data_IF_161568146349
#
_entry.id   IF_161568146349
#
_cell.length_a   1.000
_cell.length_b   1.000
_cell.length_c   1.000
_cell.angle_alpha   90.00
_cell.angle_beta   90.00
_cell.angle_gamma   90.00
#
_symmetry.space_group_name_H-M   'P 1'
#
loop_
_entity.id
_entity.type
_entity.pdbx_description
1 polymer ?
#
# COMPACT_ATOMS: atom_id res chain seq x y z
N UNK A 1 33.50 -16.89 1.64
CA UNK A 1 31.91 -16.43 1.89
C UNK A 1 31.03 -15.07 2.62
N UNK A 2 32.99 -14.63 3.13
CA UNK A 2 32.61 -13.14 3.91
C UNK A 2 32.10 -12.09 3.21
N UNK A 3 33.11 -12.01 1.88
CA UNK A 3 32.56 -11.36 0.56
C UNK A 3 31.21 -10.91 0.47
N UNK A 4 30.64 -11.70 0.00
CA UNK A 4 28.99 -12.43 -0.16
C UNK A 4 28.27 -11.75 1.05
N UNK A 5 28.31 -12.35 2.06
CA UNK A 5 27.74 -11.71 3.56
C UNK A 5 27.67 -10.29 3.22
N UNK A 6 28.68 -9.58 3.18
CA UNK A 6 29.15 -8.46 2.99
C UNK A 6 28.09 -7.50 2.38
N UNK A 7 28.24 -8.43 0.63
CA UNK A 7 27.51 -7.48 -0.20
C UNK A 7 26.29 -7.55 0.00
N UNK A 8 25.41 -8.83 0.60
CA UNK A 8 24.20 -9.26 0.52
C UNK A 8 24.27 -7.92 2.19
N UNK A 9 24.47 -7.80 2.70
CA UNK A 9 23.59 -6.72 4.18
C UNK A 9 23.72 -5.54 3.66
N UNK A 10 25.35 -4.79 2.77
CA UNK A 10 24.96 -3.86 2.05
C UNK A 10 23.69 -3.30 1.06
N UNK A 11 23.63 -4.27 0.33
CA UNK A 11 21.94 -4.36 -0.40
C UNK A 11 20.93 -4.52 0.14
N UNK A 12 21.17 -5.02 1.07
CA UNK A 12 19.81 -5.27 2.26
C UNK A 12 19.90 -3.49 3.01
N UNK A 13 20.56 -2.75 3.22
CA UNK A 13 20.47 -1.72 3.90
C UNK A 13 20.42 -0.69 2.75
N UNK A 14 21.04 -0.89 1.62
CA UNK A 14 20.61 0.15 0.96
C UNK A 14 18.84 0.05 0.04
N UNK A 15 18.84 -1.00 0.00
CA UNK A 15 17.17 -1.50 -0.64
C UNK A 15 16.06 -0.25 0.37
N UNK A 16 16.69 -1.25 2.04
CA UNK A 16 15.79 -0.90 3.01
C UNK A 16 15.68 1.17 2.80
N UNK A 17 16.95 1.66 2.85
CA UNK A 17 16.73 2.94 2.58
C UNK A 17 16.13 3.56 1.55
N UNK A 18 16.13 3.19 0.67
CA UNK A 18 15.32 3.00 -0.49
C UNK A 18 14.05 3.43 -0.65
N UNK A 19 13.29 2.71 0.41
CA UNK A 19 12.05 1.99 0.04
C UNK A 19 11.42 3.21 1.45
N UNK A 20 12.26 3.31 2.29
CA UNK A 20 11.67 4.74 3.52
C UNK A 20 11.63 5.97 2.70
N UNK A 21 12.85 5.66 2.18
CA UNK A 21 13.34 7.62 1.92
C UNK A 21 12.15 7.48 0.49
N UNK A 22 11.34 6.49 -0.43
CA UNK A 22 10.29 6.63 -1.03
C UNK A 22 9.17 6.70 -1.10
N UNK A 23 8.52 8.40 -1.15
CA UNK A 23 6.89 8.81 -1.00
C UNK A 23 6.00 7.90 -1.84
N UNK A 24 6.73 7.11 -2.82
CA UNK A 24 5.49 6.22 -3.58
C UNK A 24 5.29 5.03 -2.78
N UNK A 25 6.30 4.46 -2.08
CA UNK A 25 6.08 2.98 -1.71
C UNK A 25 5.78 3.14 -0.34
N UNK A 26 5.44 4.05 0.26
CA UNK A 26 5.02 4.45 1.88
C UNK A 26 3.94 3.33 2.25
N UNK A 27 3.21 2.87 1.75
CA UNK A 27 2.79 1.65 1.97
C UNK A 27 3.48 0.44 2.71
N UNK A 28 4.74 0.39 1.75
CA UNK A 28 5.78 -0.60 2.37
C UNK A 28 6.95 0.18 3.50
N UNK A 29 6.68 1.10 3.95
CA UNK A 29 7.33 1.82 5.03
C UNK A 29 7.12 0.97 6.54
N UNK A 30 7.72 1.00 7.16
CA UNK A 30 7.94 -0.03 8.41
C UNK A 30 7.27 -1.47 8.22
N UNK A 31 7.10 -1.96 7.15
CA UNK A 31 6.42 -3.58 6.74
C UNK A 31 7.03 -4.62 7.87
N UNK A 32 6.24 -5.53 8.14
CA UNK A 32 6.64 -6.45 9.17
C UNK A 32 6.02 -7.70 8.46
N UNK A 33 7.12 -8.47 8.15
CA UNK A 33 6.77 -9.66 7.62
C UNK A 33 6.40 -10.57 8.51
N UNK A 34 5.22 -11.58 8.16
CA UNK A 34 4.78 -12.32 9.64
C UNK A 34 5.66 -13.39 9.87
N UNK A 35 6.17 -14.05 10.61
CA UNK A 35 6.86 -15.20 10.79
C UNK A 35 6.16 -16.43 10.75
N UNK A 36 6.38 -18.13 10.82
CA UNK A 36 5.54 -19.24 11.40
C UNK A 36 5.58 -18.88 12.92
N UNK A 37 6.61 -18.50 13.55
CA UNK A 37 7.02 -18.45 15.07
C UNK A 37 7.44 -16.95 15.80
N UNK A 38 6.84 -16.47 16.49
CA UNK A 38 7.77 -15.52 16.89
C UNK A 38 6.84 -14.18 16.23
N UNK A 39 7.40 -12.99 16.85
CA UNK A 39 6.88 -11.16 16.26
C UNK A 39 7.02 -11.52 15.27
N UNK A 40 6.23 -10.63 14.50
CA UNK A 40 6.57 -9.62 13.36
C UNK A 40 7.54 -9.49 12.88
N UNK A 41 8.99 -9.46 11.36
CA UNK A 41 10.19 -9.27 11.71
C UNK A 41 10.31 -8.11 10.22
N UNK A 42 10.96 -7.25 10.33
CA UNK A 42 11.48 -6.80 9.26
C UNK A 42 12.56 -7.75 8.46
N UNK A 43 11.84 -7.79 7.00
CA UNK A 43 12.96 -8.33 5.63
C UNK A 43 12.71 -7.62 4.89
N UNK A 44 14.18 -6.86 4.70
CA UNK A 44 14.50 -6.34 3.16
C UNK A 44 14.11 -6.86 2.25
N UNK A 45 14.60 -8.20 1.61
CA UNK A 45 14.58 -9.24 0.22
C UNK A 45 13.88 -10.51 0.62
N UNK A 46 12.74 -10.33 0.29
CA UNK A 46 11.71 -11.68 0.45
C UNK A 46 10.80 -11.87 -0.34
N UNK A 47 10.66 -13.38 -0.81
CA UNK A 47 9.80 -13.57 -1.43
C UNK A 47 8.08 -13.73 -0.37
N UNK A 48 7.23 -12.33 -1.12
CA UNK A 48 5.95 -11.87 -0.23
C UNK A 48 5.01 -12.68 -0.35
N UNK A 49 4.24 -12.62 0.60
CA UNK A 49 3.09 -13.68 0.73
C UNK A 49 2.18 -13.37 -0.42
N UNK A 50 1.75 -11.79 -0.80
CA UNK A 50 1.38 -11.88 -1.62
C UNK A 50 1.53 -12.12 -2.90
N UNK A 51 2.36 -12.70 -3.39
CA UNK A 51 3.34 -13.08 -4.38
C UNK A 51 2.71 -14.30 -5.03
N UNK A 52 2.26 -15.18 -3.83
CA UNK A 52 1.97 -16.39 -3.86
C UNK A 52 0.30 -16.65 -3.59
N UNK A 53 0.29 -16.32 -2.52
CA UNK A 53 -1.08 -16.75 -1.98
C UNK A 53 -2.46 -16.25 -3.03
N UNK A 54 -2.05 -14.73 -3.88
CA UNK A 54 -3.08 -14.44 -4.83
C UNK A 54 -2.71 -15.35 -5.94
N UNK A 55 -3.80 -16.39 -6.08
CA UNK A 55 -3.60 -17.10 -7.27
C UNK A 55 -3.87 -16.41 -8.72
N UNK A 56 -4.57 -15.14 -8.76
CA UNK A 56 -5.04 -14.74 -9.85
C UNK A 56 -3.78 -13.84 -10.12
N UNK A 57 -3.48 -13.74 -11.34
CA UNK A 57 -2.34 -12.69 -11.90
C UNK A 57 -2.32 -11.47 -11.98
N UNK A 58 -4.04 -11.31 -12.51
CA UNK A 58 -4.65 -9.87 -12.17
C UNK A 58 -4.59 -8.75 -11.37
N UNK A 59 -5.02 -9.52 -9.97
CA UNK A 59 -5.08 -9.22 -8.41
C UNK A 59 -3.63 -9.20 -7.99
N UNK A 60 -2.58 -9.96 -8.10
CA UNK A 60 -0.97 -10.14 -7.77
C UNK A 60 -0.90 -8.30 -8.28
N UNK A 61 -0.76 -8.41 -9.56
CA UNK A 61 -0.04 -7.13 -10.23
C UNK A 61 -1.20 -5.70 -9.99
N UNK A 62 -1.81 -6.09 -9.63
CA UNK A 62 -3.19 -4.63 -8.76
C UNK A 62 -2.48 -4.12 -7.49
N UNK A 63 -2.15 -5.56 -6.57
CA UNK A 63 -1.84 -5.55 -5.36
C UNK A 63 -0.59 -5.07 -5.13
N UNK A 64 0.82 -5.21 -6.47
CA UNK A 64 2.25 -5.01 -6.46
C UNK A 64 2.20 -3.47 -7.20
N UNK A 65 1.68 -3.16 -7.89
CA UNK A 65 0.99 -1.99 -8.16
C UNK A 65 0.43 -0.77 -7.47
N UNK A 66 -0.10 -1.36 -6.48
CA UNK A 66 -0.46 -0.42 -4.97
C UNK A 66 0.16 -0.16 -4.13
N UNK A 67 1.39 -1.52 -3.86
CA UNK A 67 2.46 -1.20 -3.10
C UNK A 67 3.40 -0.22 -3.70
N UNK A 68 3.57 -0.36 -4.49
CA UNK A 68 4.63 -0.33 -5.66
C UNK A 68 4.68 1.18 -6.25
N UNK A 69 2.81 2.31 -5.82
CA UNK A 69 3.07 3.60 -6.19
C UNK A 69 2.48 3.72 -7.71
N UNK A 70 2.29 2.37 -8.31
CA UNK A 70 1.66 2.51 -9.90
C UNK A 70 0.59 2.72 -9.82
N UNK A 71 -0.39 3.09 -9.02
CA UNK A 71 -2.03 3.10 -8.70
C UNK A 71 -2.87 4.06 -9.45
N UNK A 72 -3.94 3.79 -9.81
CA UNK A 72 -4.80 4.78 -10.36
C UNK A 72 -5.12 5.99 -9.29
N UNK A 73 -5.17 5.87 -8.24
CA UNK A 73 -5.60 6.91 -6.71
C UNK A 73 -4.44 8.41 -7.56
N UNK A 74 -5.98 9.51 -7.21
CA UNK A 74 -5.39 10.62 -7.66
C UNK A 74 -4.27 10.96 -6.65
N UNK A 75 -4.04 10.73 -5.39
CA UNK A 75 -2.91 10.63 -4.98
C UNK A 75 -1.31 10.26 -5.85
N UNK A 76 -1.13 9.47 -6.64
CA UNK A 76 -0.34 9.02 -7.72
C UNK A 76 -0.29 9.75 -8.97
N UNK A 77 -1.54 9.24 -9.67
CA UNK A 77 -2.37 9.85 -10.77
C UNK A 77 -1.77 11.36 -11.21
N UNK A 78 -2.25 12.32 -10.29
CA UNK A 78 -2.19 14.07 -9.83
C UNK A 78 -0.75 14.29 -9.48
N UNK A 79 -0.21 13.24 -8.99
CA UNK A 79 1.41 13.62 -8.48
C UNK A 79 2.21 14.06 -9.96
N UNK A 80 1.75 13.32 -11.32
CA UNK A 80 2.85 13.90 -12.26
C UNK A 80 2.49 14.72 -13.05
N UNK A 81 3.05 15.40 -14.08
CA UNK A 81 3.06 15.93 -15.51
C UNK A 81 1.94 14.99 -16.31
N UNK A 82 0.84 15.68 -17.45
CA UNK A 82 0.44 14.58 -17.99
C UNK A 82 0.64 15.31 -19.54
N UNK A 83 0.52 15.10 -20.44
CA UNK A 83 0.00 15.39 -22.09
C UNK A 83 -1.40 16.65 -21.87
N UNK A 84 -1.98 16.29 -21.21
CA UNK A 84 -2.91 16.98 -20.65
C UNK A 84 -3.32 17.68 -19.47
N UNK A 85 -2.07 17.92 -18.29
CA UNK A 85 -2.00 18.18 -17.78
C UNK A 85 -0.44 19.00 -17.26
N UNK A 86 0.10 20.00 -17.85
CA UNK A 86 1.43 20.72 -17.37
C UNK A 86 1.62 20.89 -15.94
N UNK A 87 0.73 21.01 -15.07
CA UNK A 87 1.17 21.03 -14.02
C UNK A 87 0.80 20.23 -12.97
N UNK A 88 2.07 19.52 -11.87
CA UNK A 88 1.48 18.86 -10.70
C UNK A 88 0.41 19.08 -10.34
N UNK A 89 -0.30 18.70 -9.52
CA UNK A 89 -1.19 18.97 -8.34
C UNK A 89 -0.90 19.03 -7.11
N UNK A 90 -1.26 19.64 -6.10
CA UNK A 90 -0.67 19.91 -4.65
C UNK A 90 -1.46 18.86 -4.33
N UNK A 91 -0.99 18.28 -3.07
CA UNK A 91 -0.71 16.88 -2.15
C UNK A 91 -2.83 17.17 -1.88
N UNK A 92 -2.91 18.03 -1.34
CA UNK A 92 -3.98 18.51 -0.76
C UNK A 92 -5.17 18.56 -1.34
N UNK A 93 -4.87 18.93 -3.04
CA UNK A 93 -5.87 19.39 -3.77
C UNK A 93 -6.34 17.81 -5.02
N UNK A 94 -5.61 16.47 -4.65
CA UNK A 94 -5.72 15.27 -5.14
C UNK A 94 -6.85 14.31 -4.85
N UNK A 95 -8.22 15.24 -4.41
CA UNK A 95 -9.72 14.80 -4.45
C UNK A 95 -10.15 13.24 -4.62
N UNK A 96 -10.67 12.77 -3.78
CA UNK A 96 -11.24 11.49 -3.74
C UNK A 96 -12.42 11.56 -4.76
N UNK A 97 -12.36 11.00 -6.17
CA UNK A 97 -12.97 10.67 -7.49
C UNK A 97 -14.55 10.34 -6.34
N UNK A 98 -14.61 9.79 -5.43
CA UNK A 98 -15.87 9.35 -4.45
C UNK A 98 -16.49 10.89 -4.10
N UNK A 99 -15.92 11.05 -2.69
CA UNK A 99 -16.12 12.07 -2.04
C UNK A 99 -15.91 13.46 -2.01
N UNK A 100 -14.81 13.57 -2.78
CA UNK A 100 -14.74 14.73 -3.34
C UNK A 100 -13.86 15.35 -2.46
N UNK A 101 -14.23 15.16 -0.70
CA UNK A 101 -13.27 15.85 0.20
C UNK A 101 -12.42 15.47 0.78
N UNK A 102 -12.19 14.35 0.67
CA UNK A 102 -10.61 14.01 1.45
C UNK A 102 -9.52 13.72 0.17
N UNK A 103 -8.19 13.56 0.48
CA UNK A 103 -7.28 12.98 -0.89
C UNK A 103 -7.41 11.78 -1.14
N UNK A 104 -7.65 11.52 -2.63
CA UNK A 104 -7.54 9.95 -3.35
C UNK A 104 -6.35 9.17 -2.41
N UNK A 105 -6.22 8.80 -1.44
CA UNK A 105 -4.93 7.87 -1.15
C UNK A 105 -5.70 5.87 -1.33
N UNK A 106 -5.07 5.16 -1.57
CA UNK A 106 -5.78 3.85 -1.46
C UNK A 106 -6.44 3.56 0.13
N UNK A 107 -5.99 4.04 0.80
CA UNK A 107 -6.92 3.49 2.34
C UNK A 107 -8.14 4.86 2.23
N UNK A 108 -7.66 6.01 1.72
CA UNK A 108 -8.99 6.47 1.74
C UNK A 108 -10.10 5.88 0.98
N UNK A 109 -9.55 5.65 -0.61
CA UNK A 109 -11.23 5.06 -1.40
C UNK A 109 -11.25 3.75 -1.24
N UNK A 110 -10.24 2.76 -1.16
CA UNK A 110 -11.16 1.24 -0.31
C UNK A 110 -11.45 1.18 0.80
N UNK A 111 -11.27 1.88 1.73
CA UNK A 111 -11.25 1.57 2.96
C UNK A 111 -12.28 2.07 3.91
N UNK A 112 -12.00 3.56 3.68
CA UNK A 112 -13.04 4.54 3.89
C UNK A 112 -13.99 5.11 3.40
N UNK A 113 -13.80 5.23 2.15
CA UNK A 113 -14.66 6.34 1.54
C UNK A 113 -16.22 5.63 1.63
N UNK A 114 -17.28 6.03 2.10
CA UNK A 114 -18.83 6.23 2.22
C UNK A 114 -19.52 6.57 0.96
N UNK A 115 -18.79 7.11 -0.04
CA UNK A 115 -19.92 7.65 -0.81
C UNK A 115 -19.84 6.38 -2.61
N UNK A 116 -18.88 5.53 -2.26
CA UNK A 116 -19.14 4.77 -3.26
C UNK A 116 -19.74 3.09 -2.61
N UNK A 117 -21.39 3.04 -3.37
CA UNK A 117 -22.10 1.80 -2.51
C UNK A 117 -21.39 0.77 -2.68
N UNK A 118 -21.24 -0.05 -3.87
CA UNK A 118 -20.49 -1.19 -4.44
C UNK A 118 -19.45 -1.22 -3.61
N UNK A 119 -18.31 -0.21 -3.24
CA UNK A 119 -17.21 -0.31 -2.94
C UNK A 119 -17.35 -0.84 -0.80
N UNK A 120 -18.43 0.02 -0.45
CA UNK A 120 -19.06 -0.48 0.54
C UNK A 120 -19.45 -1.83 1.10
N UNK A 121 -20.14 -1.97 -0.10
CA UNK A 121 -20.38 -3.45 0.46
C UNK A 121 -19.23 -4.22 0.19
N UNK A 122 -18.86 -4.15 -0.76
CA UNK A 122 -17.45 -5.24 -0.95
C UNK A 122 -16.80 -5.41 0.36
N UNK A 123 -16.81 -4.11 0.82
CA UNK A 123 -15.91 -3.45 2.49
C UNK A 123 -16.58 -4.61 3.20
N UNK A 124 -17.43 -4.53 3.40
CA UNK A 124 -18.55 -5.33 4.62
C UNK A 124 -18.21 -6.53 4.58
N UNK A 125 -18.46 -7.23 3.39
CA UNK A 125 -18.09 -8.33 3.03
C UNK A 125 -16.93 -9.21 3.34
N UNK A 126 -15.79 -8.44 3.15
CA UNK A 126 -14.64 -8.93 3.32
C UNK A 126 -14.45 -8.42 5.29
N UNK A 127 -14.58 -8.05 5.69
CA UNK A 127 -15.14 -7.63 7.30
C UNK A 127 -15.42 -8.63 7.59
N UNK A 128 -16.69 -8.96 7.14
CA UNK A 128 -17.24 -10.41 7.86
C UNK A 128 -16.73 -11.54 7.56
N UNK A 129 -15.91 -11.46 6.01
CA UNK A 129 -15.09 -12.53 6.01
C UNK A 129 -13.95 -13.04 6.77
N UNK A 130 -12.94 -11.47 6.96
CA UNK A 130 -11.82 -11.86 7.97
C UNK A 130 -12.16 -11.68 9.62
N UNK A 131 -13.20 -11.62 9.98
CA UNK A 131 -14.08 -11.84 11.42
C UNK A 131 -14.02 -12.99 11.41
N UNK A 132 -14.97 -14.16 10.59
CA UNK A 132 -15.40 -14.71 10.52
C UNK A 132 -14.25 -16.33 10.48
N UNK A 133 -13.40 -15.99 9.58
CA UNK A 133 -12.02 -17.16 9.07
C UNK A 133 -10.69 -16.87 9.88
N UNK A 134 -10.72 -15.32 10.78
CA UNK A 134 -9.63 -15.43 11.26
C UNK A 134 -9.46 -14.44 12.44
N UNK A 135 -10.63 -14.56 13.22
CA UNK A 135 -10.83 -13.47 14.05
C UNK A 135 -10.66 -12.25 14.49
N UNK A 136 -10.04 -11.27 13.56
CA UNK A 136 -9.26 -10.45 13.01
C UNK A 136 -10.52 -9.10 12.32
N UNK A 137 -10.66 -8.20 13.64
CA UNK A 137 -11.17 -6.85 12.94
C UNK A 137 -10.27 -6.02 12.19
N UNK A 138 -10.40 -5.94 10.95
CA UNK A 138 -10.02 -4.79 10.00
C UNK A 138 -9.83 -3.03 11.08
N UNK A 139 -9.06 -2.16 11.27
CA UNK A 139 -9.37 -1.36 11.86
C UNK A 139 -9.92 -0.06 10.94
N UNK A 140 -11.08 0.22 11.87
CA UNK A 140 -11.80 1.54 10.99
C UNK A 140 -11.36 2.61 10.65
N UNK A 141 -10.21 3.00 11.63
CA UNK A 141 -9.41 4.05 11.39
C UNK A 141 -8.19 3.45 10.79
N UNK A 142 -7.92 3.22 9.08
CA UNK A 142 -6.53 3.57 8.85
C UNK A 142 -5.84 4.80 8.56
N UNK A 143 -6.18 5.97 9.53
CA UNK A 143 -5.80 7.31 8.94
C UNK A 143 -4.25 7.25 9.16
N UNK A 144 -4.14 7.46 7.38
CA UNK A 144 -2.86 7.83 7.21
C UNK A 144 -2.11 9.15 6.80
N UNK A 145 -2.43 10.01 7.76
CA UNK A 145 -2.16 11.72 7.96
C UNK A 145 -0.98 11.14 8.74
N UNK A 146 -0.62 10.61 9.27
CA UNK A 146 0.92 10.39 10.84
C UNK A 146 2.24 10.08 9.39
N UNK A 147 1.71 9.47 8.29
CA UNK A 147 2.46 8.50 7.81
C UNK A 147 3.23 9.01 6.45
N UNK A 148 3.02 10.41 6.08
CA UNK A 148 3.20 11.06 5.15
C UNK A 148 3.95 12.35 5.51
N UNK A 149 4.21 12.51 6.60
CA UNK A 149 5.09 13.62 7.10
C UNK A 149 5.87 13.39 7.29
#
# INVERSE_FOLDING_TARGET
MAIAKKVSQVADRELQADIQNNIRVYLLHHRLEPQEEGPPKRFTRTLRHDLYLIPNPNFRNALTWLLCGQHDYALEMLRWSSATRRHRIPRERRLCRFCTMHVESPEHASLQCMLDRETVEWRQELREAMHKERNWDIPVSLSSEEALD
#
